data_IF_136651997445
#
_entry.id   IF_136651997445
#
_cell.length_a   1.000
_cell.length_b   1.000
_cell.length_c   1.000
_cell.angle_alpha   90.00
_cell.angle_beta   90.00
_cell.angle_gamma   90.00
#
_symmetry.space_group_name_H-M   'P 1'
#
loop_
_entity.id
_entity.type
_entity.pdbx_description
1 polymer ?
#
# COMPACT_ATOMS: atom_id res chain seq x y z
N UNK A 1 8.47 20.06 -14.60
CA UNK A 1 9.22 20.77 -13.07
C UNK A 1 10.33 19.81 -12.77
N UNK A 2 11.06 20.55 -12.47
CA UNK A 2 12.53 19.39 -11.81
C UNK A 2 12.39 19.74 -10.38
N UNK A 3 12.37 18.11 -9.54
CA UNK A 3 12.04 18.16 -7.83
C UNK A 3 13.40 17.60 -7.51
N UNK A 4 13.80 17.90 -6.36
CA UNK A 4 14.60 17.39 -5.42
C UNK A 4 14.76 15.90 -5.22
N UNK A 5 13.16 15.65 -4.71
CA UNK A 5 13.13 14.42 -4.03
C UNK A 5 11.47 13.85 -4.45
N UNK A 6 11.79 12.45 -4.54
CA UNK A 6 10.16 11.98 -5.62
C UNK A 6 9.81 10.83 -4.57
N UNK A 7 8.48 11.14 -3.54
CA UNK A 7 8.74 10.45 -2.16
C UNK A 7 7.22 9.19 -3.03
N UNK A 8 7.09 7.85 -2.66
CA UNK A 8 6.60 6.80 -3.20
C UNK A 8 5.75 6.17 -1.59
N UNK A 9 4.76 6.94 -1.86
CA UNK A 9 3.57 6.42 -0.18
C UNK A 9 3.49 8.13 -0.03
N UNK A 10 2.12 8.00 0.85
CA UNK A 10 2.03 9.46 1.61
C UNK A 10 0.95 8.71 2.98
N UNK A 11 1.66 7.28 2.90
CA UNK A 11 1.53 6.80 4.58
C UNK A 11 2.24 7.74 5.78
N UNK A 12 2.22 7.02 6.89
CA UNK A 12 2.77 7.49 8.20
C UNK A 12 4.16 7.53 8.31
N UNK A 13 5.02 6.79 7.67
CA UNK A 13 6.83 6.39 7.06
C UNK A 13 7.06 7.45 6.33
N UNK A 14 6.51 8.33 5.38
CA UNK A 14 6.56 9.25 4.53
C UNK A 14 6.28 10.52 4.48
N UNK A 15 4.89 10.78 5.23
CA UNK A 15 4.43 12.27 5.72
C UNK A 15 5.25 12.92 6.47
N UNK A 16 5.89 12.35 7.27
CA UNK A 16 6.76 13.49 8.22
C UNK A 16 8.37 13.54 7.37
N UNK A 17 8.59 13.07 6.76
CA UNK A 17 9.72 12.58 5.88
C UNK A 17 9.63 14.15 4.79
N UNK A 18 8.24 13.99 4.27
CA UNK A 18 8.11 15.48 3.28
C UNK A 18 7.57 16.56 3.84
N UNK A 19 7.14 16.53 5.24
CA UNK A 19 7.08 17.82 5.30
C UNK A 19 8.73 18.24 6.22
N UNK A 20 9.77 17.38 6.51
CA UNK A 20 10.67 17.79 7.33
C UNK A 20 11.70 18.46 5.68
N UNK A 21 11.72 17.63 5.06
CA UNK A 21 12.33 17.89 3.62
C UNK A 21 11.85 19.05 2.69
N UNK A 22 10.21 19.52 2.96
CA UNK A 22 9.59 20.94 2.66
C UNK A 22 10.44 21.98 3.37
N UNK A 23 10.40 21.55 4.48
CA UNK A 23 10.54 22.96 6.07
C UNK A 23 12.26 23.32 5.44
N UNK A 24 12.88 22.56 4.72
CA UNK A 24 14.38 22.00 5.12
C UNK A 24 14.88 23.15 3.71
N UNK A 25 13.43 23.47 2.53
CA UNK A 25 13.47 24.37 1.33
C UNK A 25 14.04 23.13 0.09
N UNK A 26 13.57 21.98 0.01
CA UNK A 26 13.71 20.87 -0.93
C UNK A 26 12.64 21.06 -1.94
N UNK A 27 12.37 21.36 -3.08
CA UNK A 27 11.22 20.53 -4.12
C UNK A 27 11.25 19.15 -3.88
N UNK A 28 10.06 18.70 -3.07
CA UNK A 28 9.83 18.15 -2.77
C UNK A 28 8.37 17.17 -3.94
N UNK A 29 8.05 15.64 -4.42
CA UNK A 29 7.11 15.15 -4.91
C UNK A 29 6.63 14.41 -4.09
N UNK A 30 5.01 13.94 -3.77
CA UNK A 30 4.77 12.79 -2.97
C UNK A 30 3.90 12.13 -4.19
N UNK A 31 4.16 10.71 -4.37
CA UNK A 31 3.25 9.80 -5.70
C UNK A 31 2.13 8.79 -4.81
N UNK A 32 0.94 9.19 -4.53
CA UNK A 32 0.14 8.10 -4.02
C UNK A 32 -0.44 7.42 -4.53
N UNK A 33 -0.85 5.82 -4.95
CA UNK A 33 -1.34 5.74 -5.83
C UNK A 33 -3.14 5.49 -5.22
N UNK A 34 -3.53 5.49 -3.88
CA UNK A 34 -4.40 5.56 -3.49
C UNK A 34 -5.13 6.95 -3.70
N UNK A 35 -6.53 6.79 -2.58
CA UNK A 35 -7.26 8.06 -3.05
C UNK A 35 -6.63 9.22 -2.45
N UNK A 36 -6.75 10.34 -2.39
CA UNK A 36 -6.56 11.34 -1.59
C UNK A 36 -7.44 11.41 -0.35
N UNK A 37 -6.91 10.88 0.88
CA UNK A 37 -8.08 10.51 2.14
C UNK A 37 -7.37 12.03 3.28
N UNK A 38 -8.69 12.35 3.68
CA UNK A 38 -8.48 13.69 4.29
C UNK A 38 -8.60 13.09 5.75
N UNK A 39 -8.50 14.06 6.68
CA UNK A 39 -9.14 13.96 7.88
C UNK A 39 -10.36 13.05 8.58
N UNK A 40 -11.46 13.66 7.20
CA UNK A 40 -13.02 13.27 7.65
C UNK A 40 -13.17 11.42 7.35
N UNK A 41 -12.17 11.21 6.22
CA UNK A 41 -12.38 10.24 5.98
C UNK A 41 -11.87 9.03 6.89
N UNK A 42 -11.01 9.27 7.79
CA UNK A 42 -10.49 8.61 9.14
C UNK A 42 -11.08 8.88 9.93
N UNK A 43 -11.88 7.53 10.77
CA UNK A 43 -12.93 7.05 11.51
C UNK A 43 -11.61 6.41 12.86
N UNK A 44 -11.86 6.45 13.91
CA UNK A 44 -11.14 5.73 15.08
C UNK A 44 -11.68 4.54 15.11
N UNK A 45 -12.37 3.67 13.68
CA UNK A 45 -13.24 2.38 14.13
C UNK A 45 -12.05 1.63 14.22
N UNK A 46 -11.23 0.89 14.58
CA UNK A 46 -10.75 0.31 14.47
C UNK A 46 -10.48 -1.43 14.10
N UNK A 47 -11.92 -1.90 13.54
CA UNK A 47 -12.43 -2.37 12.67
C UNK A 47 -12.58 -2.12 11.11
N UNK A 48 -12.74 -0.77 11.40
CA UNK A 48 -12.26 -0.43 9.39
C UNK A 48 -10.90 -0.50 9.19
N UNK A 49 -10.08 0.11 10.30
CA UNK A 49 -8.66 -0.11 9.76
C UNK A 49 -8.04 -1.33 9.85
N UNK A 50 -8.31 -2.53 10.78
CA UNK A 50 -7.65 -3.31 10.72
C UNK A 50 -8.39 -4.77 10.54
N UNK A 51 -10.01 -4.66 10.03
CA UNK A 51 -10.82 -5.81 9.64
C UNK A 51 -11.64 -6.06 8.14
N UNK A 52 -11.61 -3.83 7.93
CA UNK A 52 -12.07 -3.73 6.26
C UNK A 52 -10.50 -3.55 5.52
N UNK A 53 -10.99 -3.41 4.41
CA UNK A 53 -10.58 -3.34 2.92
C UNK A 53 -10.17 -1.88 2.88
N UNK A 54 -10.12 -0.74 3.69
CA UNK A 54 -10.39 0.46 3.92
C UNK A 54 -8.50 0.99 3.12
N UNK A 55 -7.29 0.51 3.11
CA UNK A 55 -6.44 0.53 2.96
C UNK A 55 -5.82 0.00 1.57
N UNK A 56 -6.83 -1.42 1.40
CA UNK A 56 -6.39 -2.59 0.92
C UNK A 56 -6.76 -2.49 -0.37
N UNK A 57 -6.04 -2.74 -1.55
CA UNK A 57 -5.86 -2.82 -3.09
C UNK A 57 -7.33 -3.74 -3.19
N UNK A 58 -7.79 -2.83 -4.29
CA UNK A 58 -8.73 -4.39 -4.84
C UNK A 58 -7.71 -5.70 -5.42
N UNK A 59 -8.18 -6.42 -4.55
CA UNK A 59 -7.77 -7.68 -5.17
C UNK A 59 -7.96 -8.42 -6.99
N UNK A 60 -9.03 -7.69 -7.29
CA UNK A 60 -8.79 -7.64 -9.03
C UNK A 60 -7.82 -6.93 -9.54
N UNK A 61 -7.48 -6.00 -9.24
CA UNK A 61 -6.13 -5.37 -9.83
C UNK A 61 -5.28 -5.28 -9.45
N UNK A 62 -5.19 -5.96 -8.02
CA UNK A 62 -3.67 -6.11 -7.75
C UNK A 62 -3.84 -7.57 -6.90
N UNK A 63 -3.31 -8.39 -7.57
CA UNK A 63 -2.95 -9.63 -6.60
C UNK A 63 -2.01 -10.35 -6.59
N UNK A 64 -1.52 -10.91 -5.65
CA UNK A 64 -0.74 -11.98 -5.05
C UNK A 64 -0.38 -12.76 -6.13
N UNK A 65 0.47 -13.47 -6.58
CA UNK A 65 0.69 -14.65 -7.17
C UNK A 65 1.45 -15.70 -6.20
N UNK A 66 0.61 -16.28 -5.79
CA UNK A 66 1.44 -17.20 -4.28
C UNK A 66 2.00 -19.09 -5.07
N UNK A 67 3.37 -18.69 -4.83
CA UNK A 67 4.25 -20.28 -5.11
C UNK A 67 4.33 -21.13 -3.72
N UNK A 68 3.71 -22.30 -3.88
CA UNK A 68 3.89 -23.35 -2.70
C UNK A 68 4.71 -24.40 -3.44
N UNK A 69 6.21 -24.34 -2.51
CA UNK A 69 6.89 -25.41 -3.09
C UNK A 69 6.56 -26.69 -2.35
N UNK A 70 6.30 -27.98 -3.18
CA UNK A 70 6.02 -29.18 -2.83
C UNK A 70 7.03 -29.86 -2.24
N UNK A 71 6.92 -30.88 -1.56
CA UNK A 71 8.15 -32.01 -0.49
C UNK A 71 8.95 -32.79 -1.98
N UNK A 72 7.91 -32.99 -2.97
CA UNK A 72 9.30 -33.84 -4.46
C UNK A 72 9.55 -32.50 -5.11
N UNK A 73 10.04 -31.01 -4.72
CA UNK A 73 10.44 -30.07 -5.02
C UNK A 73 9.14 -29.34 -6.71
N UNK A 74 8.21 -30.25 -7.07
CA UNK A 74 7.03 -29.12 -7.48
C UNK A 74 6.69 -28.14 -6.93
N UNK A 75 6.24 -27.11 -8.00
CA UNK A 75 6.16 -25.84 -7.39
C UNK A 75 4.61 -25.69 -7.93
N UNK A 76 3.44 -25.29 -6.82
CA UNK A 76 2.13 -25.23 -7.26
C UNK A 76 1.44 -23.56 -7.18
N UNK A 77 1.31 -23.19 -8.23
CA UNK A 77 0.98 -21.69 -8.28
C UNK A 77 -0.54 -21.46 -7.98
N UNK A 78 -0.98 -20.40 -7.58
CA UNK A 78 -1.94 -19.81 -7.00
C UNK A 78 -2.17 -18.73 -7.20
N UNK A 79 -3.49 -18.20 -8.31
CA UNK A 79 -3.52 -16.19 -9.00
C UNK A 79 -4.35 -16.05 -7.17
N UNK A 80 -4.01 -14.81 -6.93
CA UNK A 80 -4.94 -14.18 -6.06
C UNK A 80 -6.41 -14.14 -6.17
N UNK A 81 -6.65 -13.62 -7.64
CA UNK A 81 -8.09 -13.42 -8.18
C UNK A 81 -8.82 -14.35 -8.00
N UNK A 82 -8.18 -15.51 -8.77
CA UNK A 82 -8.81 -16.89 -8.59
C UNK A 82 -9.22 -17.17 -7.26
N UNK A 83 -8.54 -17.50 -6.38
CA UNK A 83 -8.02 -18.35 -5.33
C UNK A 83 -8.72 -17.16 -4.16
N UNK A 84 -9.09 -16.15 -4.55
CA UNK A 84 -9.81 -14.68 -3.37
C UNK A 84 -8.51 -14.80 -2.24
N UNK A 85 -7.54 -15.11 -2.13
CA UNK A 85 -6.45 -15.16 -1.86
C UNK A 85 -5.55 -13.78 -1.54
N UNK A 86 -5.27 -13.21 -0.46
CA UNK A 86 -4.31 -11.82 -0.26
C UNK A 86 -3.54 -12.11 1.22
N UNK A 87 -2.36 -11.74 0.51
CA UNK A 87 -1.42 -11.49 1.92
C UNK A 87 -1.15 -9.75 2.39
N UNK A 88 -2.03 -8.98 2.29
CA UNK A 88 -2.11 -7.60 2.31
C UNK A 88 -1.85 -7.41 3.87
N UNK A 89 -2.40 -8.49 4.76
CA UNK A 89 -2.42 -8.16 6.13
C UNK A 89 -1.80 -9.03 6.99
N UNK A 90 -0.96 -9.49 6.19
CA UNK A 90 0.07 -11.36 6.48
C UNK A 90 -1.09 -12.41 7.11
#
# INVERSE_FOLDING_TARGET
>A
MMVDVCIIGSGAGAAPIAYELSNAGFKVVVLEKGKNYTEEDFNKDELAVCRRDMFTPNLEDEYHIINERQSDGSVQRYDGREYQWSFWNG
#
